data_IF_343990612959
#
_entry.id   IF_343990612959
#
_cell.length_a   1.000
_cell.length_b   1.000
_cell.length_c   1.000
_cell.angle_alpha   90.00
_cell.angle_beta   90.00
_cell.angle_gamma   90.00
#
_symmetry.space_group_name_H-M   'P 1'
#
loop_
_entity.id
_entity.type
_entity.pdbx_description
1 polymer ?
#
# COMPACT_ATOMS: atom_id res chain seq x y z
N UNK A 1 -1.95 2.31 -2.12
CA UNK A 1 -2.88 2.55 -0.97
C UNK A 1 -2.46 2.37 0.33
N UNK A 2 -2.43 3.69 1.28
CA UNK A 2 -1.90 3.47 2.69
C UNK A 2 -2.96 2.45 3.20
N UNK A 3 -1.80 1.69 4.67
CA UNK A 3 -2.79 0.58 5.31
C UNK A 3 -4.31 1.38 5.94
N UNK A 4 -3.47 2.64 6.39
CA UNK A 4 -5.27 3.37 7.26
C UNK A 4 -5.94 3.75 6.29
N UNK A 5 -6.01 4.09 4.75
CA UNK A 5 -6.88 4.16 3.85
C UNK A 5 -7.70 2.85 3.87
N UNK A 6 -7.11 1.64 3.93
CA UNK A 6 -7.75 0.50 3.83
C UNK A 6 -8.37 -0.02 5.04
N UNK A 7 -7.79 0.01 6.47
CA UNK A 7 -9.05 0.27 7.58
C UNK A 7 -9.99 0.70 7.37
N UNK A 8 -10.43 2.80 7.01
CA UNK A 8 -11.23 3.01 7.15
C UNK A 8 -12.37 2.40 5.47
N UNK A 9 -12.01 2.06 4.85
CA UNK A 9 -12.58 1.19 3.63
C UNK A 9 -13.40 -0.57 4.22
N UNK A 10 -12.85 -0.73 5.51
CA UNK A 10 -13.55 -1.87 5.74
C UNK A 10 -14.34 -1.47 7.20
N UNK A 11 -14.16 -0.06 7.84
CA UNK A 11 -15.37 0.31 9.00
C UNK A 11 -15.17 2.08 8.58
N UNK A 12 -15.88 2.12 7.30
CA UNK A 12 -16.29 3.08 7.03
C UNK A 12 -16.81 4.99 8.77
N UNK A 13 -16.01 5.72 8.74
CA UNK A 13 -15.98 6.77 9.32
C UNK A 13 -17.30 6.95 9.71
N UNK A 14 -18.36 7.17 8.66
CA UNK A 14 -20.04 7.57 8.85
C UNK A 14 -20.37 6.58 9.75
N UNK A 15 -19.89 5.16 9.95
CA UNK A 15 -21.06 4.52 10.47
C UNK A 15 -19.99 4.26 12.27
N UNK A 16 -20.15 4.98 13.08
CA UNK A 16 -19.59 4.47 14.74
C UNK A 16 -19.93 3.10 15.01
N UNK A 17 -19.30 2.05 14.71
CA UNK A 17 -19.71 0.82 15.42
C UNK A 17 -18.83 0.73 16.74
N UNK A 18 -19.26 -0.39 17.56
CA UNK A 18 -18.21 -0.24 18.86
C UNK A 18 -17.02 -0.74 19.01
N UNK A 19 -16.34 -0.53 20.16
CA UNK A 19 -14.55 -0.45 19.63
C UNK A 19 -13.94 -1.24 19.20
N UNK A 20 -14.84 -2.50 19.94
CA UNK A 20 -14.22 -4.22 19.30
C UNK A 20 -14.59 -4.36 17.76
N UNK A 21 -15.91 -3.30 16.94
CA UNK A 21 -15.77 -3.77 15.51
C UNK A 21 -14.87 -2.66 15.12
N UNK A 22 -14.39 -1.77 15.60
CA UNK A 22 -12.88 -0.86 14.57
C UNK A 22 -11.44 -1.63 14.81
N UNK A 23 -11.45 -2.34 16.16
CA UNK A 23 -10.43 -3.39 16.26
C UNK A 23 -10.44 -4.39 15.44
N UNK A 24 -11.86 -5.25 14.86
CA UNK A 24 -11.83 -6.42 13.98
C UNK A 24 -11.49 -5.91 12.82
N UNK A 25 -11.88 -5.01 12.21
CA UNK A 25 -11.79 -4.40 11.06
C UNK A 25 -10.59 -3.58 10.77
N UNK A 26 -9.58 -3.93 11.75
CA UNK A 26 -8.28 -3.26 11.68
C UNK A 26 -7.33 -4.18 11.68
N UNK A 27 -7.86 -5.22 12.41
CA UNK A 27 -6.78 -6.78 12.37
C UNK A 27 -7.24 -7.85 11.01
N UNK A 28 -8.37 -7.65 10.58
CA UNK A 28 -8.52 -7.65 9.11
C UNK A 28 -8.07 -7.16 8.18
N UNK A 29 -7.96 -5.96 8.18
CA UNK A 29 -7.30 -5.19 7.41
C UNK A 29 -6.05 -5.47 7.52
N UNK A 30 -5.21 -5.64 8.82
CA UNK A 30 -3.70 -5.96 8.29
C UNK A 30 -3.53 -6.84 7.78
N UNK A 31 -4.26 -8.32 8.08
CA UNK A 31 -3.74 -9.54 7.53
C UNK A 31 -4.72 -9.41 5.74
N UNK A 32 -5.36 -9.20 5.82
CA UNK A 32 -5.72 -8.62 4.13
C UNK A 32 -4.53 -7.90 3.81
N UNK A 33 -3.77 -7.02 4.41
CA UNK A 33 -3.25 -5.99 3.80
C UNK A 33 -1.89 -6.83 3.78
N UNK A 34 -1.45 -7.41 4.15
CA UNK A 34 0.09 -8.19 4.27
C UNK A 34 -0.22 -10.04 3.60
N UNK A 35 -1.03 -10.74 3.94
CA UNK A 35 -0.95 -12.06 3.34
C UNK A 35 -2.07 -12.33 2.26
N UNK A 36 -2.66 -11.03 1.77
CA UNK A 36 -3.84 -10.78 0.90
C UNK A 36 -4.94 -12.28 0.84
N UNK A 37 -6.21 -11.63 -0.29
CA UNK A 37 -7.51 -12.02 0.03
C UNK A 37 -7.30 -13.37 0.02
N UNK A 38 -6.92 -14.37 -0.92
CA UNK A 38 -6.92 -15.64 -0.86
C UNK A 38 -6.63 -16.68 0.12
N UNK A 39 -5.41 -16.27 0.67
CA UNK A 39 -5.06 -16.99 2.05
C UNK A 39 -5.49 -16.38 3.22
N UNK A 40 -5.96 -15.70 3.28
CA UNK A 40 -6.60 -15.23 4.80
C UNK A 40 -8.25 -15.53 4.84
N UNK A 41 -8.65 -14.78 3.71
CA UNK A 41 -10.78 -15.46 3.83
C UNK A 41 -10.61 -16.24 3.31
N UNK A 42 -10.11 -17.41 2.79
CA UNK A 42 -10.02 -18.94 2.46
C UNK A 42 -9.77 -19.30 4.42
N UNK A 43 -8.77 -19.18 4.77
CA UNK A 43 -8.29 -19.78 6.19
C UNK A 43 -9.84 -19.18 7.69
N UNK A 44 -10.39 -18.18 7.03
CA UNK A 44 -10.84 -17.62 7.64
C UNK A 44 -12.43 -18.26 7.79
N UNK A 45 -12.97 -18.26 6.29
CA UNK A 45 -14.19 -19.23 6.18
C UNK A 45 -14.17 -20.74 6.59
N UNK A 46 -12.97 -21.01 6.40
CA UNK A 46 -12.87 -22.85 6.66
C UNK A 46 -13.28 -22.66 8.42
N UNK A 47 -12.57 -21.69 8.56
CA UNK A 47 -12.31 -21.93 10.42
C UNK A 47 -13.91 -21.45 11.34
N UNK A 48 -14.70 -20.52 10.30
CA UNK A 48 -16.19 -20.00 10.52
C UNK A 48 -17.15 -21.32 10.20
N UNK A 49 -16.52 -22.32 9.20
CA UNK A 49 -17.75 -23.52 9.15
C UNK A 49 -18.38 -23.04 7.38
N UNK A 50 -17.84 -22.06 7.09
CA UNK A 50 -18.67 -22.19 6.05
C UNK A 50 -17.97 -22.85 4.54
N UNK A 51 -18.89 -23.77 4.66
CA UNK A 51 -17.77 -25.08 3.84
C UNK A 51 -17.64 -25.05 2.17
N UNK A 52 -18.17 -24.00 1.86
CA UNK A 52 -17.95 -23.80 0.42
C UNK A 52 -17.72 -22.69 -0.19
N UNK A 53 -16.40 -22.23 -0.02
CA UNK A 53 -15.99 -21.48 -1.37
C UNK A 53 -16.10 -22.24 -2.58
N UNK A 54 -17.24 -21.69 -3.28
CA UNK A 54 -17.12 -22.51 -4.72
C UNK A 54 -15.84 -22.52 -5.63
N UNK A 55 -15.79 -22.65 -6.90
CA UNK A 55 -14.50 -22.85 -7.73
C UNK A 55 -14.73 -21.25 -8.12
N UNK A 56 -15.92 -20.79 -8.47
CA UNK A 56 -15.48 -19.63 -8.97
C UNK A 56 -15.55 -18.27 -7.02
N UNK A 57 -15.87 -18.70 -6.03
CA UNK A 57 -15.54 -17.82 -5.21
C UNK A 57 -13.87 -17.56 -5.20
N UNK A 58 -13.14 -18.86 -5.03
CA UNK A 58 -11.64 -18.59 -5.09
C UNK A 58 -11.29 -18.24 -6.06
N UNK A 59 -11.67 -18.63 -7.27
CA UNK A 59 -11.08 -17.63 -8.62
C UNK A 59 -11.30 -16.58 -8.64
N UNK A 60 -12.51 -15.67 -7.82
CA UNK A 60 -12.46 -14.30 -7.51
C UNK A 60 -11.61 -13.66 -6.52
N UNK A 61 -11.38 -13.95 -5.52
CA UNK A 61 -10.32 -14.15 -4.54
C UNK A 61 -9.34 -14.28 -5.45
N UNK A 62 -8.30 -14.93 -6.24
CA UNK A 62 -7.45 -14.96 -7.09
C UNK A 62 -7.57 -13.44 -7.68
N UNK A 63 -8.22 -13.55 -8.45
CA UNK A 63 -8.44 -12.06 -9.06
C UNK A 63 -7.71 -10.70 -8.56
N UNK A 64 -8.85 -10.63 -7.17
CA UNK A 64 -8.72 -9.63 -6.45
C UNK A 64 -7.11 -9.17 -6.09
N UNK A 65 -6.25 -10.67 -5.47
CA UNK A 65 -4.56 -10.71 -5.02
C UNK A 65 -4.14 -10.45 -6.53
N UNK A 66 -4.36 -10.60 -7.16
CA UNK A 66 -3.39 -10.43 -8.58
C UNK A 66 -3.15 -9.12 -9.00
N UNK A 67 -4.94 -8.81 -9.01
CA UNK A 67 -4.59 -6.83 -9.07
C UNK A 67 -4.05 -6.12 -7.95
N UNK A 68 -4.58 -6.59 -6.27
CA UNK A 68 -3.66 -6.26 -5.15
C UNK A 68 -2.06 -5.82 -5.39
N UNK A 69 -1.48 -7.33 -6.32
CA UNK A 69 -0.09 -7.33 -6.33
C UNK A 69 0.15 -6.49 -7.92
N UNK A 70 -0.60 -6.19 -8.60
CA UNK A 70 -0.11 -5.35 -10.02
C UNK A 70 0.12 -4.12 -9.19
N UNK A 71 -1.26 -3.23 -8.36
CA UNK A 71 -0.97 -2.16 -8.40
C UNK A 71 -0.04 -1.41 -7.14
N UNK A 72 0.37 -2.96 -6.42
CA UNK A 72 0.96 -2.66 -5.34
C UNK A 72 2.04 -2.40 -6.15
N UNK A 73 3.09 -3.31 -7.21
CA UNK A 73 4.24 -2.88 -7.44
C UNK A 73 4.16 -1.85 -8.47
N UNK A 74 3.59 -0.98 -8.89
CA UNK A 74 2.89 -0.39 -9.95
C UNK A 74 3.30 1.09 -9.02
N UNK A 75 2.46 1.14 -8.06
CA UNK A 75 2.73 2.02 -6.79
C UNK A 75 4.16 2.27 -6.46
N UNK A 76 5.04 0.96 -5.82
CA UNK A 76 6.26 1.08 -6.14
C UNK A 76 7.03 1.80 -7.08
N UNK A 77 6.78 1.24 -8.01
CA UNK A 77 7.70 1.82 -8.79
C UNK A 77 7.70 3.36 -9.42
N UNK A 78 6.19 3.77 -9.26
CA UNK A 78 5.94 5.03 -9.06
C UNK A 78 6.67 5.96 -8.53
N UNK A 79 6.60 5.63 -6.42
CA UNK A 79 7.18 5.96 -5.54
C UNK A 79 9.02 5.95 -6.23
N UNK A 80 9.20 4.79 -6.61
CA UNK A 80 10.91 4.96 -7.19
C UNK A 80 11.52 5.84 -7.87
N UNK A 81 10.57 6.26 -8.96
CA UNK A 81 11.04 7.22 -10.08
C UNK A 81 10.72 8.53 -9.48
N UNK A 82 9.92 8.68 -8.56
CA UNK A 82 9.49 10.13 -8.08
C UNK A 82 10.77 10.21 -7.12
N UNK A 83 11.46 9.34 -6.46
CA UNK A 83 12.61 9.16 -5.13
C UNK A 83 13.76 9.87 -6.22
N UNK A 84 14.02 9.02 -7.43
CA UNK A 84 14.95 9.33 -8.42
C UNK A 84 14.96 10.76 -8.87
N UNK A 85 13.77 11.17 -9.42
CA UNK A 85 13.44 12.22 -9.84
C UNK A 85 13.93 13.68 -8.82
N UNK A 86 13.54 13.28 -7.12
CA UNK A 86 14.31 14.27 -6.21
C UNK A 86 15.59 14.23 -6.33
N UNK A 87 16.14 13.23 -6.69
CA UNK A 87 18.13 13.31 -6.31
C UNK A 87 18.22 13.54 -7.26
N UNK A 88 17.66 13.28 -8.47
CA UNK A 88 18.39 14.39 -9.69
C UNK A 88 18.18 16.08 -9.93
N UNK A 89 17.04 16.12 -8.98
CA UNK A 89 16.96 17.97 -9.06
C UNK A 89 17.79 18.24 -7.32
N UNK A 90 18.11 17.52 -6.74
CA UNK A 90 19.38 17.63 -6.25
C UNK A 90 20.32 18.13 -6.22
N UNK A 91 21.12 17.05 -6.97
CA UNK A 91 22.41 17.07 -7.85
C UNK A 91 22.22 17.98 -8.68
N UNK A 92 21.19 18.35 -9.67
CA UNK A 92 21.79 19.66 -10.27
C UNK A 92 21.47 20.70 -9.48
N UNK A 93 20.71 20.87 -8.73
CA UNK A 93 20.76 22.18 -7.52
C UNK A 93 22.34 22.35 -6.85
N UNK A 94 23.09 21.14 -6.36
CA UNK A 94 24.60 21.21 -5.84
C UNK A 94 25.20 21.57 -7.44
N UNK A 95 25.42 21.12 -8.26
CA UNK A 95 25.72 21.16 -9.70
C UNK A 95 26.13 23.10 -9.58
N UNK A 96 24.59 23.47 -9.75
CA UNK A 96 24.28 24.76 -9.74
C UNK A 96 25.23 25.89 -8.96
N UNK A 97 25.18 25.10 -7.76
CA UNK A 97 25.68 26.07 -6.48
C UNK A 97 27.09 26.06 -6.59
N UNK A 98 27.57 25.18 -7.00
CA UNK A 98 29.33 24.62 -7.22
C UNK A 98 29.49 25.55 -8.38
N UNK A 99 28.77 26.10 -9.69
CA UNK A 99 29.27 26.69 -10.28
C UNK A 99 29.22 27.79 -9.95
N UNK A 100 27.96 28.14 -9.38
CA UNK A 100 28.15 30.10 -8.43
C UNK A 100 29.33 29.98 -8.00
N UNK A 101 29.61 29.69 -7.23
CA UNK A 101 30.74 29.39 -6.10
C UNK A 101 32.12 29.75 -6.79
N UNK A 102 32.09 28.69 -7.91
CA UNK A 102 33.61 28.63 -8.66
C UNK A 102 33.68 30.20 -9.51
N UNK A 103 32.42 30.45 -10.10
CA UNK A 103 32.03 31.88 -10.96
C UNK A 103 32.14 33.13 -9.68
N UNK A 104 31.77 33.18 -8.83
CA UNK A 104 32.14 33.82 -8.00
C UNK A 104 33.55 34.31 -6.97
N UNK A 105 34.71 33.63 -7.37
CA UNK A 105 35.97 33.65 -7.21
C UNK A 105 36.26 33.56 -5.87
N UNK A 106 35.41 32.65 -5.30
CA UNK A 106 35.25 32.51 -3.47
C UNK A 106 36.41 31.24 -3.35
N UNK A 107 37.35 31.24 -3.29
CA UNK A 107 38.45 30.52 -3.07
C UNK A 107 39.17 31.04 -2.13
N UNK A 108 38.95 29.97 -0.67
CA UNK A 108 39.65 30.21 0.34
C UNK A 108 41.51 30.91 0.19
#
# INVERSE_FOLDING_TARGET
ESYHSYIWSLCPKTQFHSAKYVHDAASLAAILYNDGYQLSITKLLRQCGVLSTTPACVRMLKLTDNQRVKEHKFKTKATQQKKRHRQILTEQRLNQQEKYNYASGAFD
#
